data_IF_900578645969
#
_entry.id   IF_900578645969
#
_cell.length_a   1.000
_cell.length_b   1.000
_cell.length_c   1.000
_cell.angle_alpha   90.00
_cell.angle_beta   90.00
_cell.angle_gamma   90.00
#
_symmetry.space_group_name_H-M   'P 1'
#
loop_
_entity.id
_entity.type
_entity.pdbx_description
1 polymer ?
#
# COMPACT_ATOMS: atom_id res chain seq x y z
N UNK A 1 -32.54 -14.86 -15.44
CA UNK A 1 -30.70 -15.14 -15.49
C UNK A 1 -30.61 -15.38 -14.02
N UNK A 2 -30.03 -16.59 -13.69
CA UNK A 2 -30.24 -17.33 -12.09
C UNK A 2 -28.70 -15.80 -11.33
N UNK A 3 -28.98 -14.89 -11.34
CA UNK A 3 -28.14 -14.21 -10.54
C UNK A 3 -27.05 -15.00 -9.30
N UNK A 4 -25.86 -15.59 -9.73
CA UNK A 4 -25.20 -16.52 -8.75
C UNK A 4 -24.90 -15.64 -7.84
N UNK A 5 -25.58 -16.07 -6.66
CA UNK A 5 -25.33 -15.12 -5.15
C UNK A 5 -24.07 -14.76 -5.13
N UNK A 6 -23.54 -13.73 -5.15
CA UNK A 6 -22.99 -13.25 -4.34
C UNK A 6 -22.42 -13.10 -2.93
N UNK A 7 -21.55 -14.27 -2.77
CA UNK A 7 -21.08 -14.86 -1.10
C UNK A 7 -19.65 -14.40 -0.46
N UNK A 8 -20.06 -13.46 0.17
CA UNK A 8 -18.95 -12.88 0.74
C UNK A 8 -17.74 -13.79 1.63
N UNK A 9 -16.98 -13.72 1.41
CA UNK A 9 -15.49 -14.27 2.06
C UNK A 9 -15.76 -14.54 3.41
N UNK A 10 -15.96 -15.07 4.45
CA UNK A 10 -15.82 -15.20 5.92
C UNK A 10 -14.87 -14.61 6.67
N UNK A 11 -13.36 -14.47 5.60
CA UNK A 11 -12.43 -13.88 6.21
C UNK A 11 -12.47 -12.40 6.33
N UNK A 12 -13.11 -12.00 5.11
CA UNK A 12 -13.33 -10.71 4.47
C UNK A 12 -14.23 -10.12 5.72
N UNK A 13 -14.95 -10.64 5.23
CA UNK A 13 -15.96 -10.30 6.56
C UNK A 13 -15.99 -10.63 8.36
N UNK A 14 -14.70 -11.16 8.76
CA UNK A 14 -14.69 -11.65 10.19
C UNK A 14 -13.92 -10.29 10.49
N UNK A 15 -12.78 -9.85 9.50
CA UNK A 15 -11.70 -9.28 9.31
C UNK A 15 -12.63 -7.30 9.78
N UNK A 16 -14.04 -7.62 8.58
CA UNK A 16 -14.19 -6.29 8.97
C UNK A 16 -15.37 -6.53 10.31
N UNK A 17 -15.70 -7.26 10.87
CA UNK A 17 -16.29 -7.35 12.47
C UNK A 17 -14.87 -7.48 13.33
N UNK A 18 -14.06 -7.55 12.99
CA UNK A 18 -13.40 -7.51 14.42
C UNK A 18 -11.91 -6.27 14.38
N UNK A 19 -12.48 -5.05 13.25
CA UNK A 19 -11.19 -4.24 12.81
C UNK A 19 -12.55 -2.67 13.12
N UNK A 20 -13.46 -3.23 12.45
CA UNK A 20 -14.81 -2.34 12.06
C UNK A 20 -15.75 -2.58 13.14
N UNK A 21 -16.08 -3.04 13.96
CA UNK A 21 -16.70 -3.05 14.80
C UNK A 21 -18.50 -3.72 13.77
N UNK A 22 -19.68 -3.28 14.26
CA UNK A 22 -20.58 -2.99 13.92
C UNK A 22 -20.59 -2.22 12.38
N UNK A 23 -20.02 -1.16 12.11
CA UNK A 23 -19.95 -0.95 10.49
C UNK A 23 -19.41 -1.31 10.23
N UNK A 24 -18.36 -1.89 10.22
CA UNK A 24 -17.74 -3.09 8.92
C UNK A 24 -18.36 -4.32 9.51
N UNK A 25 -19.57 -4.62 10.08
CA UNK A 25 -20.40 -5.75 9.91
C UNK A 25 -22.03 -5.52 9.13
N UNK A 26 -22.28 -4.25 9.32
CA UNK A 26 -23.53 -3.17 8.16
C UNK A 26 -22.19 -3.02 7.15
N UNK A 27 -21.47 -3.13 6.78
CA UNK A 27 -20.80 -2.75 4.91
C UNK A 27 -20.75 -4.28 4.48
N UNK A 28 -20.18 -5.50 5.44
CA UNK A 28 -19.86 -6.83 5.04
C UNK A 28 -21.29 -6.94 4.14
N UNK A 29 -22.75 -7.02 5.07
CA UNK A 29 -24.07 -6.86 4.81
C UNK A 29 -24.63 -6.54 3.47
N UNK A 30 -24.31 -5.29 3.12
CA UNK A 30 -24.11 -4.62 1.88
C UNK A 30 -23.62 -4.92 0.53
N UNK A 31 -22.83 -5.82 0.72
CA UNK A 31 -21.45 -6.26 -0.85
C UNK A 31 -22.66 -7.51 -1.36
N UNK A 32 -23.73 -7.98 -1.38
CA UNK A 32 -24.57 -8.37 -1.80
C UNK A 32 -24.91 -8.36 -2.86
N UNK A 33 -25.58 -7.05 -2.69
CA UNK A 33 -26.72 -6.23 -3.11
C UNK A 33 -25.65 -4.79 -3.82
N UNK A 34 -24.80 -4.83 -3.63
CA UNK A 34 -24.30 -3.62 -4.21
C UNK A 34 -23.49 -4.00 -5.30
N UNK A 35 -22.72 -5.18 -5.17
CA UNK A 35 -21.95 -5.71 -6.48
C UNK A 35 -23.18 -5.96 -7.74
N UNK A 36 -24.28 -6.24 -6.96
CA UNK A 36 -25.60 -6.77 -7.98
C UNK A 36 -26.24 -5.32 -8.61
N UNK A 37 -25.87 -4.17 -8.23
CA UNK A 37 -26.22 -2.81 -8.86
C UNK A 37 -25.23 -2.84 -9.69
N UNK A 38 -23.89 -2.91 -9.14
CA UNK A 38 -23.37 -2.31 -10.20
C UNK A 38 -23.08 -3.41 -11.52
N UNK A 39 -23.23 -5.17 -11.26
CA UNK A 39 -23.54 -5.93 -12.94
C UNK A 39 -24.50 -5.34 -13.55
N UNK A 40 -25.55 -4.57 -13.27
CA UNK A 40 -26.68 -4.51 -14.19
C UNK A 40 -26.06 -2.80 -14.39
N UNK A 41 -25.67 -1.69 -13.12
CA UNK A 41 -25.56 -0.38 -14.20
C UNK A 41 -24.56 -0.51 -15.00
N UNK A 42 -23.38 -1.01 -14.80
CA UNK A 42 -22.29 -1.52 -16.02
C UNK A 42 -22.07 -2.67 -16.41
N UNK A 43 -23.44 -3.48 -16.68
CA UNK A 43 -23.68 -4.20 -17.77
C UNK A 43 -22.50 -5.30 -17.40
N UNK A 44 -22.28 -5.86 -16.07
CA UNK A 44 -20.97 -6.86 -15.82
C UNK A 44 -21.73 -8.29 -15.86
N UNK A 45 -21.00 -9.04 -16.16
CA UNK A 45 -21.32 -10.69 -15.58
C UNK A 45 -20.12 -11.49 -15.25
N UNK A 46 -20.10 -12.08 -13.76
CA UNK A 46 -19.89 -12.79 -12.97
C UNK A 46 -18.55 -13.35 -14.16
N UNK A 47 -17.10 -13.53 -13.93
CA UNK A 47 -16.20 -14.66 -14.62
C UNK A 47 -15.12 -15.22 -13.77
N UNK A 48 -15.64 -15.66 -12.94
CA UNK A 48 -14.30 -16.03 -11.94
C UNK A 48 -14.82 -16.42 -10.75
N UNK A 49 -14.24 -16.98 -9.65
CA UNK A 49 -14.17 -16.95 -8.14
C UNK A 49 -14.14 -15.77 -7.15
N UNK A 50 -14.47 -15.36 -6.12
CA UNK A 50 -14.33 -14.08 -5.90
C UNK A 50 -12.99 -14.30 -4.88
N UNK A 51 -12.31 -13.00 -4.86
CA UNK A 51 -11.56 -12.64 -4.01
C UNK A 51 -11.94 -11.50 -3.30
N UNK A 52 -10.64 -11.94 -2.18
CA UNK A 52 -10.33 -10.49 -1.56
C UNK A 52 -8.85 -9.94 -1.12
N UNK A 53 -8.61 -8.89 -0.97
CA UNK A 53 -7.55 -8.48 -0.23
C UNK A 53 -7.70 -8.12 1.44
N UNK A 54 -7.41 -7.43 1.91
CA UNK A 54 -7.10 -7.11 3.24
C UNK A 54 -8.65 -6.88 3.82
N UNK A 55 -9.31 -5.75 2.89
CA UNK A 55 -10.38 -4.54 3.29
C UNK A 55 -11.26 -4.83 1.95
N UNK A 56 -10.47 -5.19 0.79
CA UNK A 56 -11.93 -4.82 -0.09
C UNK A 56 -12.16 -6.67 -0.89
N UNK A 57 -13.29 -6.83 -1.46
CA UNK A 57 -14.00 -7.51 -2.13
C UNK A 57 -13.36 -7.62 -3.65
N UNK A 58 -13.00 -8.50 -3.91
CA UNK A 58 -12.84 -8.42 -5.73
C UNK A 58 -13.31 -9.41 -6.19
N UNK A 59 -13.83 -8.82 -7.43
CA UNK A 59 -14.85 -9.88 -8.10
C UNK A 59 -14.54 -9.54 -9.65
N UNK A 60 -14.24 -10.80 -10.24
CA UNK A 60 -13.69 -11.17 -11.49
C UNK A 60 -14.57 -11.06 -12.52
N UNK A 61 -14.71 -10.07 -13.40
CA UNK A 61 -16.19 -9.65 -14.23
C UNK A 61 -15.56 -10.44 -15.77
N UNK A 62 -16.70 -9.93 -16.73
CA UNK A 62 -16.45 -9.26 -18.04
C UNK A 62 -17.15 -8.54 -18.19
N UNK A 63 -17.02 -7.43 -18.86
CA UNK A 63 -18.11 -6.14 -19.57
C UNK A 63 -18.66 -6.68 -20.55
N UNK A 64 -19.50 -5.93 -20.73
CA UNK A 64 -20.84 -6.31 -21.71
C UNK A 64 -19.99 -6.38 -23.34
N UNK A 65 -19.23 -5.83 -23.53
CA UNK A 65 -18.01 -6.02 -24.55
C UNK A 65 -17.23 -7.32 -24.58
N UNK A 66 -17.62 -8.32 -23.50
CA UNK A 66 -16.51 -9.16 -23.05
C UNK A 66 -14.91 -8.99 -22.94
N UNK A 67 -14.94 -7.77 -22.54
CA UNK A 67 -13.36 -7.31 -22.36
C UNK A 67 -13.31 -8.14 -20.64
N UNK A 68 -12.28 -8.67 -19.85
CA UNK A 68 -11.81 -9.03 -18.54
C UNK A 68 -11.77 -8.07 -17.47
N UNK A 69 -12.18 -8.11 -16.71
CA UNK A 69 -12.44 -6.80 -15.64
C UNK A 69 -12.59 -7.26 -14.43
N UNK A 70 -11.49 -6.29 -13.12
CA UNK A 70 -12.21 -7.02 -12.16
C UNK A 70 -12.76 -5.96 -11.37
N UNK A 71 -13.91 -6.09 -10.61
CA UNK A 71 -14.94 -5.17 -9.83
C UNK A 71 -14.49 -5.08 -8.43
N UNK A 72 -13.80 -3.98 -7.88
CA UNK A 72 -13.18 -3.87 -6.62
C UNK A 72 -14.51 -3.18 -5.76
N UNK A 73 -14.36 -3.92 -4.69
CA UNK A 73 -15.63 -2.93 -3.56
C UNK A 73 -14.53 -2.80 -2.08
N UNK A 74 -14.55 -1.66 -1.68
CA UNK A 74 -13.60 -0.95 -0.65
C UNK A 74 -14.65 -0.33 0.31
N UNK A 75 -14.77 -0.54 1.53
CA UNK A 75 -15.00 0.60 2.60
C UNK A 75 -14.48 1.94 2.15
N UNK A 76 -15.26 3.05 2.63
CA UNK A 76 -14.86 4.31 2.40
C UNK A 76 -14.08 4.29 3.78
N UNK A 77 -13.03 4.52 3.61
CA UNK A 77 -11.63 4.84 4.70
C UNK A 77 -11.19 6.35 4.62
N UNK A 78 -11.77 7.26 5.19
CA UNK A 78 -11.22 8.73 5.67
C UNK A 78 -9.45 8.41 4.96
N UNK A 79 -8.81 7.52 6.06
CA UNK A 79 -7.49 7.26 5.94
C UNK A 79 -6.87 7.59 4.44
N UNK A 80 -7.30 6.62 3.54
CA UNK A 80 -6.89 6.37 2.81
C UNK A 80 -8.10 6.64 1.14
N UNK A 81 -8.30 8.25 0.76
CA UNK A 81 -9.04 8.31 -0.04
C UNK A 81 -8.10 8.73 -1.32
N UNK A 82 -8.59 8.34 -2.34
CA UNK A 82 -8.01 8.87 -3.57
C UNK A 82 -7.51 7.74 -4.49
N UNK A 83 -8.22 6.47 -4.44
CA UNK A 83 -6.98 5.11 -5.47
C UNK A 83 -7.67 5.56 -6.55
N UNK A 84 -9.43 5.49 -6.81
CA UNK A 84 -9.76 6.12 -8.11
C UNK A 84 -8.60 7.65 -9.07
N UNK A 85 -8.32 8.50 -8.39
CA UNK A 85 -8.19 9.35 -8.73
C UNK A 85 -6.32 9.52 -9.14
N UNK A 86 -5.76 8.47 -8.17
CA UNK A 86 -4.32 8.34 -8.90
C UNK A 86 -4.07 7.49 -9.58
N UNK A 87 -5.28 6.04 -9.84
CA UNK A 87 -5.18 5.60 -11.13
C UNK A 87 -5.61 5.82 -12.53
N UNK A 88 -6.53 6.94 -12.00
CA UNK A 88 -6.86 7.79 -13.31
C UNK A 88 -5.46 8.68 -13.94
N UNK A 89 -4.59 8.98 -12.78
CA UNK A 89 -3.45 10.26 -13.95
C UNK A 89 -2.71 9.09 -13.89
N UNK A 90 -2.26 7.92 -13.43
CA UNK A 90 -1.19 6.97 -14.08
C UNK A 90 -1.46 6.93 -15.41
N UNK A 91 -3.27 5.93 -15.67
CA UNK A 91 -3.80 5.67 -16.74
C UNK A 91 -3.05 4.63 -17.33
N UNK A 92 -2.40 3.52 -16.45
CA UNK A 92 -1.93 2.56 -16.36
C UNK A 92 -0.16 2.61 -16.52
N UNK A 93 0.29 3.75 -16.89
CA UNK A 93 1.67 3.73 -16.92
C UNK A 93 2.33 3.17 -15.44
N UNK A 94 2.39 1.71 -15.18
CA UNK A 94 3.67 0.93 -14.74
C UNK A 94 2.09 0.51 -13.57
N UNK A 95 1.07 1.53 -13.36
CA UNK A 95 -0.22 0.76 -12.28
C UNK A 95 -1.18 -0.14 -13.18
N UNK A 96 -2.46 -0.88 -12.64
CA UNK A 96 -3.49 -0.91 -13.27
C UNK A 96 -4.55 -0.30 -14.04
N UNK A 97 -5.20 -0.09 -15.37
CA UNK A 97 -5.96 0.84 -15.66
C UNK A 97 -7.20 0.52 -15.00
N UNK A 98 -7.71 1.60 -14.44
CA UNK A 98 -8.89 2.31 -14.36
C UNK A 98 -10.01 2.49 -15.20
N UNK A 99 -10.90 1.47 -15.61
CA UNK A 99 -12.31 1.34 -16.37
C UNK A 99 -13.10 2.06 -16.04
N UNK A 100 -13.75 2.15 -14.91
CA UNK A 100 -14.71 2.77 -14.29
C UNK A 100 -14.78 3.12 -13.32
N UNK A 101 -15.24 4.67 -12.09
CA UNK A 101 -15.75 4.55 -10.94
C UNK A 101 -16.54 4.51 -10.04
N UNK A 102 -17.03 4.61 -9.22
CA UNK A 102 -17.95 5.26 -8.88
C UNK A 102 -17.86 5.85 -7.18
N UNK A 103 -17.55 7.33 -7.30
CA UNK A 103 -16.51 8.16 -6.25
C UNK A 103 -17.62 7.97 -4.69
N UNK A 104 -19.28 7.90 -4.90
CA UNK A 104 -19.80 7.66 -4.15
C UNK A 104 -20.11 6.28 -2.88
N UNK A 105 -19.09 5.13 -3.83
CA UNK A 105 -18.98 3.91 -3.36
C UNK A 105 -17.69 3.52 -3.18
N UNK A 106 -17.18 4.35 -3.71
CA UNK A 106 -15.62 3.92 -3.62
C UNK A 106 -15.37 2.45 -4.46
N UNK A 107 -16.08 2.40 -5.43
CA UNK A 107 -16.45 0.82 -6.07
C UNK A 107 -15.55 1.60 -7.30
N UNK A 108 -14.58 0.58 -7.79
CA UNK A 108 -13.54 0.72 -8.90
C UNK A 108 -13.96 -0.41 -9.97
N UNK A 109 -14.03 -0.63 -11.23
CA UNK A 109 -13.80 -1.51 -12.11
C UNK A 109 -12.17 -0.94 -13.00
N UNK A 110 -11.40 -2.07 -12.89
CA UNK A 110 -9.83 -2.17 -13.23
C UNK A 110 -9.63 -3.57 -14.54
N UNK A 111 -8.68 -2.89 -15.34
CA UNK A 111 -8.21 -4.08 -15.77
C UNK A 111 -8.05 -5.45 -15.39
N UNK A 112 -8.13 -6.36 -15.38
CA UNK A 112 -8.10 -8.12 -15.08
C UNK A 112 -6.66 -7.97 -15.57
N UNK A 113 -6.11 -8.35 -14.17
CA UNK A 113 -4.57 -8.71 -14.14
C UNK A 113 -4.40 -10.44 -13.94
N UNK A 114 -3.32 -11.11 -13.60
CA UNK A 114 -3.04 -12.01 -12.84
C UNK A 114 -2.43 -12.86 -11.91
N UNK A 115 -4.30 -12.95 -10.95
CA UNK A 115 -3.53 -12.54 -9.66
C UNK A 115 -3.07 -13.99 -9.25
N UNK A 116 -2.94 -14.95 -9.63
CA UNK A 116 -2.01 -15.76 -9.14
C UNK A 116 -0.39 -16.11 -9.77
N UNK A 117 -0.28 -14.67 -10.22
CA UNK A 117 1.59 -14.41 -10.34
C UNK A 117 1.57 -12.85 -9.49
N UNK A 118 2.18 -13.11 -8.73
CA UNK A 118 2.28 -11.55 -7.82
C UNK A 118 4.06 -11.68 -8.23
N UNK A 119 5.13 -10.34 -8.05
CA UNK A 119 6.08 -9.98 -8.07
C UNK A 119 6.96 -10.75 -6.58
N UNK A 120 6.34 -11.33 -5.73
CA UNK A 120 6.46 -12.30 -4.57
C UNK A 120 7.00 -13.38 -5.34
N UNK A 121 6.63 -14.09 -6.10
CA UNK A 121 7.64 -14.85 -6.77
C UNK A 121 8.08 -15.11 -7.38
N UNK A 122 8.66 -13.65 -7.44
CA UNK A 122 9.81 -13.85 -8.23
C UNK A 122 11.20 -14.07 -7.43
N UNK A 123 11.77 -15.56 -7.65
CA UNK A 123 13.24 -16.09 -7.26
C UNK A 123 14.26 -15.10 -6.92
N UNK A 124 14.66 -14.23 -7.72
CA UNK A 124 15.14 -13.33 -7.31
C UNK A 124 15.18 -12.22 -6.68
N UNK A 125 15.40 -11.81 -5.42
CA UNK A 125 15.06 -10.89 -4.84
C UNK A 125 15.37 -9.22 -5.37
N UNK A 126 16.91 -9.20 -5.73
CA UNK A 126 17.31 -8.02 -6.14
C UNK A 126 16.75 -7.57 -7.81
N UNK A 127 16.03 -8.79 -7.87
CA UNK A 127 15.43 -8.19 -9.12
C UNK A 127 14.03 -7.84 -9.38
N UNK A 128 13.20 -8.45 -8.07
CA UNK A 128 12.08 -7.85 -7.45
C UNK A 128 12.12 -6.42 -7.14
N UNK A 129 13.43 -6.01 -6.44
CA UNK A 129 13.93 -4.97 -5.46
C UNK A 129 13.39 -3.94 -7.20
N UNK A 130 14.57 -4.29 -8.00
CA UNK A 130 14.76 -3.56 -9.31
C UNK A 130 13.51 -2.94 -9.54
N UNK A 131 12.62 -4.39 -10.14
CA UNK A 131 11.08 -4.00 -10.80
C UNK A 131 10.23 -2.90 -9.71
N UNK A 132 10.09 -3.36 -8.40
CA UNK A 132 9.68 -2.14 -7.82
C UNK A 132 10.61 -0.95 -7.67
N UNK A 133 11.59 -0.35 -7.93
CA UNK A 133 11.98 0.63 -7.91
C UNK A 133 11.76 1.46 -9.54
N UNK A 134 11.65 0.50 -10.21
CA UNK A 134 10.93 1.03 -11.82
C UNK A 134 9.91 1.52 -12.09
N UNK A 135 9.21 0.58 -11.35
CA UNK A 135 7.72 1.17 -11.53
C UNK A 135 7.65 2.23 -10.23
N UNK A 136 8.06 2.36 -9.20
CA UNK A 136 8.02 3.56 -8.67
C UNK A 136 8.75 4.52 -8.79
N UNK A 137 9.48 5.00 -9.91
CA UNK A 137 10.03 5.85 -10.75
C UNK A 137 8.94 6.18 -11.91
N UNK A 138 8.82 5.60 -12.18
CA UNK A 138 7.39 5.76 -13.74
C UNK A 138 5.77 6.44 -12.98
N UNK A 139 5.91 5.95 -11.39
CA UNK A 139 4.60 6.53 -10.36
C UNK A 139 4.95 7.99 -10.16
N UNK A 140 5.89 7.90 -9.79
CA UNK A 140 6.54 9.34 -9.31
C UNK A 140 6.80 10.60 -10.44
N UNK A 141 6.76 9.97 -12.03
CA UNK A 141 6.99 11.05 -12.30
C UNK A 141 6.05 12.08 -13.06
N UNK A 142 4.20 11.29 -12.44
CA UNK A 142 3.26 11.82 -12.37
C UNK A 142 3.24 12.74 -11.58
N UNK A 143 2.43 13.94 -11.77
CA UNK A 143 1.42 14.85 -11.05
C UNK A 143 0.24 14.51 -10.25
N UNK A 144 0.72 14.54 -9.27
CA UNK A 144 -0.57 14.09 -7.94
C UNK A 144 -2.23 14.89 -8.42
N UNK A 145 -3.14 14.13 -8.43
CA UNK A 145 -4.65 15.23 -8.44
C UNK A 145 -4.49 16.17 -7.07
N UNK A 146 -5.24 17.30 -7.73
CA UNK A 146 -5.58 17.96 -6.61
C UNK A 146 -5.65 17.95 -4.96
N UNK A 147 -6.30 16.86 -5.19
CA UNK A 147 -7.17 16.35 -3.60
C UNK A 147 -5.82 15.50 -3.08
N UNK A 148 -5.19 15.06 -3.33
CA UNK A 148 -3.99 13.83 -2.94
C UNK A 148 -3.86 14.34 -1.22
N UNK A 149 -3.90 13.74 -0.50
CA UNK A 149 -3.43 13.88 0.89
C UNK A 149 -1.87 14.17 0.93
N UNK A 150 -1.73 15.13 1.75
CA UNK A 150 -0.36 15.78 1.95
C UNK A 150 0.95 14.99 2.86
N UNK A 151 1.96 14.41 2.58
CA UNK A 151 2.73 13.59 2.84
C UNK A 151 3.23 14.50 4.56
N UNK A 152 3.36 15.95 4.21
CA UNK A 152 3.61 16.82 5.48
C UNK A 152 2.69 17.23 5.99
N UNK A 153 1.35 16.45 6.15
CA UNK A 153 0.42 16.50 7.15
C UNK A 153 0.33 15.12 8.43
N UNK A 154 0.50 13.91 7.20
CA UNK A 154 0.91 13.09 7.93
C UNK A 154 1.83 13.25 8.53
N UNK A 155 3.19 13.19 8.21
CA UNK A 155 4.35 13.70 9.10
C UNK A 155 4.59 14.04 10.21
N UNK A 156 3.47 15.59 9.87
CA UNK A 156 3.64 16.40 11.30
C UNK A 156 2.66 15.83 12.19
N UNK A 157 1.29 15.24 12.00
CA UNK A 157 0.77 14.59 13.09
C UNK A 157 1.62 13.48 13.75
N UNK A 158 2.52 12.24 12.81
CA UNK A 158 2.98 11.69 13.47
C UNK A 158 4.19 12.23 14.15
N UNK A 159 4.88 13.45 14.18
CA UNK A 159 5.64 13.93 14.92
C UNK A 159 5.36 14.93 16.40
N UNK A 160 4.04 15.16 15.96
CA UNK A 160 3.07 15.48 17.36
C UNK A 160 2.92 14.66 17.95
N UNK A 161 2.75 13.64 17.59
CA UNK A 161 2.02 12.39 18.71
C UNK A 161 3.02 11.57 19.36
N UNK A 162 4.39 11.79 19.09
CA UNK A 162 5.45 11.10 19.41
C UNK A 162 6.06 11.32 20.70
N UNK A 163 5.84 12.93 21.25
CA UNK A 163 6.10 13.24 22.79
C UNK A 163 5.27 12.58 23.87
N UNK A 164 3.59 12.08 23.43
CA UNK A 164 2.89 11.41 24.51
C UNK A 164 3.35 9.86 24.42
N UNK A 165 2.91 9.33 23.21
CA UNK A 165 3.66 8.41 23.30
C UNK A 165 4.57 7.84 23.99
N UNK A 166 6.09 8.27 23.59
CA UNK A 166 7.38 8.10 24.36
C UNK A 166 7.12 8.11 25.59
N UNK A 167 6.70 9.12 26.27
CA UNK A 167 5.85 9.10 27.91
C UNK A 167 5.48 8.12 28.55
N UNK A 168 3.98 7.31 27.38
CA UNK A 168 3.39 6.64 27.97
C UNK A 168 3.92 4.87 27.74
N UNK A 169 5.27 4.91 26.65
CA UNK A 169 6.02 3.83 26.55
C UNK A 169 6.76 2.84 27.37
N UNK A 170 6.55 1.85 28.28
CA UNK A 170 7.37 1.27 29.32
C UNK A 170 8.72 1.19 28.88
N UNK A 171 9.21 1.01 27.35
CA UNK A 171 10.50 0.76 27.27
C UNK A 171 11.32 1.72 27.34
N UNK A 172 12.09 1.98 27.95
CA UNK A 172 13.17 4.10 27.76
C UNK A 172 13.78 3.73 26.32
N UNK A 173 14.56 2.34 25.74
CA UNK A 173 15.14 1.94 24.81
C UNK A 173 14.06 1.80 23.35
N UNK A 174 12.75 1.67 23.58
CA UNK A 174 12.32 2.03 22.47
C UNK A 174 11.53 3.34 22.28
N UNK A 175 11.13 3.65 23.44
CA UNK A 175 10.53 4.88 23.28
C UNK A 175 12.12 6.34 22.68
N UNK A 176 13.16 6.04 23.07
CA UNK A 176 14.38 6.79 22.53
C UNK A 176 14.73 6.37 20.82
N UNK A 177 14.20 5.32 20.39
CA UNK A 177 13.98 5.09 18.57
C UNK A 177 12.88 5.74 17.90
N UNK A 178 11.79 5.66 18.68
CA UNK A 178 10.40 6.98 18.53
C UNK A 178 11.08 8.33 18.26
N UNK A 179 12.14 8.72 18.94
CA UNK A 179 12.02 10.01 19.31
C UNK A 179 13.27 10.64 18.10
N UNK A 180 14.14 9.45 17.69
CA UNK A 180 15.22 9.39 17.38
C UNK A 180 14.78 9.37 15.60
N UNK A 181 13.79 8.43 15.65
CA UNK A 181 12.79 8.49 13.86
C UNK A 181 11.89 9.67 13.76
N UNK A 182 11.44 10.28 14.62
CA UNK A 182 11.03 11.59 14.42
C UNK A 182 11.85 12.81 14.48
N UNK A 183 12.85 12.95 15.22
CA UNK A 183 14.43 13.83 14.91
C UNK A 183 14.38 13.83 13.49
N UNK A 184 14.58 12.79 12.66
CA UNK A 184 15.34 12.67 11.69
C UNK A 184 14.04 13.26 10.59
N UNK A 185 13.19 12.90 10.64
CA UNK A 185 11.54 12.93 9.69
C UNK A 185 11.69 15.18 9.63
N UNK A 186 11.57 15.69 11.50
CA UNK A 186 11.51 16.68 11.65
C UNK A 186 12.55 17.66 10.93
N UNK A 187 13.88 16.70 10.16
CA UNK A 187 14.58 17.57 9.60
C UNK A 187 14.32 17.73 7.78
N UNK A 188 13.72 16.80 7.59
CA UNK A 188 12.85 16.67 6.47
C UNK A 188 11.78 17.28 5.88
N UNK A 189 10.87 17.41 7.02
CA UNK A 189 9.30 17.32 6.42
C UNK A 189 9.09 19.01 5.91
N UNK A 190 9.90 20.12 6.35
CA UNK A 190 9.56 21.13 5.71
C UNK A 190 9.64 21.37 4.29
N UNK A 191 10.51 20.21 3.65
CA UNK A 191 10.67 19.99 2.10
C UNK A 191 9.97 18.67 1.70
N UNK A 192 8.82 18.38 1.70
CA UNK A 192 8.14 16.92 2.26
C UNK A 192 7.86 16.82 0.29
N UNK A 193 9.03 17.07 -0.55
CA UNK A 193 8.47 16.51 -2.17
C UNK A 193 6.84 16.68 -2.66
N UNK A 194 6.49 16.48 -3.74
CA UNK A 194 5.98 16.88 -5.03
C UNK A 194 5.46 15.12 -5.46
N UNK A 195 6.01 14.41 -5.85
CA UNK A 195 5.25 13.78 -6.62
C UNK A 195 4.06 12.73 -5.79
N UNK A 196 3.83 11.98 -7.05
CA UNK A 196 2.69 10.93 -6.87
C UNK A 196 3.01 9.16 -5.92
N UNK A 197 2.88 9.51 -4.30
CA UNK A 197 3.49 8.20 -4.23
C UNK A 197 2.39 7.16 -4.37
N UNK A 198 2.50 5.84 -4.26
CA UNK A 198 2.09 4.59 -4.44
C UNK A 198 1.87 4.31 -2.78
N UNK A 199 2.70 4.42 -1.81
CA UNK A 199 2.63 4.42 -0.51
C UNK A 199 2.28 2.96 0.06
N UNK A 200 2.17 1.87 -0.68
CA UNK A 200 1.90 0.56 -0.19
C UNK A 200 2.63 -0.47 -1.07
N UNK A 201 3.21 0.06 -1.92
CA UNK A 201 3.81 -1.04 -3.39
C UNK A 201 5.20 -1.88 -2.74
N UNK A 202 4.79 -2.67 -2.05
CA UNK A 202 5.28 -4.13 -1.61
C UNK A 202 5.12 -5.19 -3.04
N UNK A 203 5.73 -6.55 -3.08
CA UNK A 203 5.81 -7.55 -3.86
C UNK A 203 3.98 -8.37 -4.05
N UNK A 204 3.31 -8.31 -3.04
CA UNK A 204 2.35 -8.73 -3.29
C UNK A 204 1.43 -7.77 -4.28
N UNK A 205 1.37 -6.47 -3.76
CA UNK A 205 0.93 -5.24 -4.92
C UNK A 205 1.55 -5.16 -6.08
N UNK A 206 2.03 -6.16 -6.80
CA UNK A 206 2.55 -6.19 -8.24
C UNK A 206 2.37 -7.25 -8.64
N UNK A 207 1.19 -7.09 -10.00
CA UNK A 207 1.17 -8.46 -10.70
C UNK A 207 0.96 -8.30 -11.83
N UNK A 208 1.30 -9.67 -12.43
CA UNK A 208 1.33 -9.81 -13.58
C UNK A 208 0.70 -9.79 -14.72
N UNK A 209 0.81 -8.63 -15.88
CA UNK A 209 -0.81 -8.25 -16.38
C UNK A 209 -0.15 -8.75 -18.48
N UNK A 210 -0.84 -8.71 -19.13
CA UNK A 210 -0.81 -9.12 -20.34
C UNK A 210 -0.18 -8.12 -21.82
N UNK A 211 -0.79 -6.70 -20.73
CA UNK A 211 0.31 -5.49 -21.57
C UNK A 211 1.59 -5.04 -20.91
N UNK A 212 2.18 -5.52 -19.88
CA UNK A 212 2.72 -5.47 -19.18
C UNK A 212 3.60 -6.57 -18.43
N UNK A 213 4.89 -7.20 -18.27
CA UNK A 213 5.34 -7.86 -16.85
C UNK A 213 4.83 -7.71 -15.50
N UNK A 214 4.59 -6.45 -15.41
CA UNK A 214 3.97 -6.14 -13.86
C UNK A 214 3.67 -4.84 -13.83
N UNK A 215 2.51 -4.48 -13.15
CA UNK A 215 1.88 -3.52 -13.35
C UNK A 215 1.50 -3.27 -11.34
N UNK A 216 1.88 -2.14 -10.81
CA UNK A 216 1.44 -1.91 -9.05
C UNK A 216 -0.37 -2.07 -9.49
N UNK A 217 -0.96 -2.38 -8.27
CA UNK A 217 -2.00 -2.46 -7.68
C UNK A 217 -2.19 -1.83 -6.23
N UNK A 218 -3.69 -1.62 -5.90
CA UNK A 218 -3.87 -0.96 -4.23
C UNK A 218 -3.09 0.06 -4.17
N UNK A 219 -3.05 1.50 -4.76
CA UNK A 219 -2.23 2.38 -4.09
C UNK A 219 -3.08 2.70 -3.18
N UNK A 220 -2.71 3.60 -2.21
CA UNK A 220 -2.67 5.02 -0.72
C UNK A 220 -2.01 5.99 -1.33
N UNK A 221 -2.60 6.79 -2.21
CA UNK A 221 -1.63 7.80 -2.85
C UNK A 221 -1.56 9.02 -1.85
N UNK A 222 -0.48 9.53 -1.42
CA UNK A 222 -0.04 10.49 -1.33
C UNK A 222 0.62 11.66 -1.92
N UNK A 223 0.84 12.24 -1.56
CA UNK A 223 1.85 13.87 -2.37
C UNK A 223 3.30 13.95 -1.53
N UNK A 224 3.95 13.80 -1.86
CA UNK A 224 5.40 13.35 -1.22
C UNK A 224 6.53 13.22 -1.69
N UNK A 225 7.38 13.21 -0.96
CA UNK A 225 8.67 12.69 -1.25
C UNK A 225 8.98 11.07 -1.39
N UNK A 226 9.98 10.77 -2.57
CA UNK A 226 9.56 8.90 -2.74
C UNK A 226 10.65 8.47 -2.05
N UNK A 227 11.69 8.61 -0.83
CA UNK A 227 11.85 7.91 -0.19
C UNK A 227 10.75 7.40 1.33
N UNK A 228 9.46 8.51 1.33
CA UNK A 228 8.93 7.35 1.84
C UNK A 228 7.89 6.30 1.26
N UNK A 229 8.54 5.89 0.28
CA UNK A 229 8.02 4.84 -0.46
C UNK A 229 8.73 3.46 -0.30
N UNK A 230 9.78 3.83 0.09
CA UNK A 230 10.74 2.46 -0.14
C UNK A 230 10.92 1.57 0.77
N UNK A 231 10.08 1.57 2.25
CA UNK A 231 10.09 0.87 3.43
C UNK A 231 9.31 -0.50 2.53
N UNK A 232 8.18 -0.52 2.23
CA UNK A 232 6.86 -1.64 2.14
C UNK A 232 8.38 -2.72 0.99
N UNK A 233 8.73 -2.66 0.03
CA UNK A 233 10.07 -3.29 -0.23
C UNK A 233 11.07 -4.04 0.72
N UNK A 234 11.27 -3.38 1.64
CA UNK A 234 12.20 -3.43 2.59
C UNK A 234 11.41 -4.67 3.56
N UNK A 235 10.32 -4.37 4.17
CA UNK A 235 9.67 -5.47 5.27
C UNK A 235 9.33 -6.60 4.50
N UNK A 236 8.72 -6.58 3.36
CA UNK A 236 8.52 -7.63 2.72
C UNK A 236 9.69 -8.29 2.09
N UNK A 237 9.38 -9.52 2.45
CA UNK A 237 10.51 -10.71 2.03
C UNK A 237 11.72 -10.98 2.90
N UNK A 238 11.09 -10.41 4.51
CA UNK A 238 12.12 -10.37 5.41
C UNK A 238 12.83 -11.64 5.94
N UNK A 239 11.79 -12.82 5.41
CA UNK A 239 12.55 -14.16 6.09
C UNK A 239 13.43 -14.17 5.09
N UNK A 240 13.72 -13.81 3.90
CA UNK A 240 14.98 -14.10 2.96
C UNK A 240 16.24 -13.24 3.21
N UNK A 241 15.94 -12.08 3.69
CA UNK A 241 17.04 -11.43 4.17
C UNK A 241 17.64 -11.84 5.16
N UNK A 242 16.87 -12.50 6.31
CA UNK A 242 17.38 -13.35 7.66
C UNK A 242 17.91 -14.72 7.58
N UNK A 243 17.50 -15.47 6.15
CA UNK A 243 18.24 -16.70 5.79
C UNK A 243 19.63 -16.36 5.08
N UNK A 244 19.92 -15.19 5.05
CA UNK A 244 21.27 -14.79 4.16
C UNK A 244 22.54 -14.81 5.62
N UNK A 245 21.69 -14.94 6.50
CA UNK A 245 23.15 -15.30 7.30
C UNK A 245 23.60 -13.67 8.03
N UNK A 246 22.99 -12.42 7.66
CA UNK A 246 23.56 -11.34 7.36
C UNK A 246 22.36 -9.77 6.58
N UNK A 247 21.20 -10.04 7.53
CA UNK A 247 19.64 -9.40 7.78
C UNK A 247 20.31 -8.11 6.98
N UNK A 248 21.41 -7.48 7.60
CA UNK A 248 21.56 -6.00 7.60
C UNK A 248 22.23 -5.78 6.65
N UNK A 249 23.30 -6.51 5.92
CA UNK A 249 23.72 -6.24 4.81
C UNK A 249 22.79 -6.58 3.51
N UNK A 250 21.57 -7.39 3.84
CA UNK A 250 20.44 -7.91 2.55
C UNK A 250 20.17 -7.09 2.10
N UNK A 251 19.01 -5.91 3.42
CA UNK A 251 18.38 -4.62 3.59
C UNK A 251 19.31 -4.15 2.89
N UNK A 252 19.97 -3.02 3.42
CA UNK A 252 21.00 -2.07 2.78
C UNK A 252 21.26 -2.29 1.57
N UNK A 253 21.89 -3.66 0.90
CA UNK A 253 21.88 -3.93 -0.70
C UNK A 253 20.64 -3.66 -1.26
N UNK A 254 19.41 -3.82 -0.91
CA UNK A 254 17.70 -3.58 -1.51
C UNK A 254 17.95 -2.09 -1.41
N UNK A 255 17.90 -1.82 -0.43
CA UNK A 255 17.87 0.12 0.07
C UNK A 255 18.50 0.92 -0.77
N UNK A 256 20.04 0.54 -0.59
CA UNK A 256 20.84 1.23 -1.43
C UNK A 256 20.47 1.03 -3.27
N UNK A 257 19.71 0.05 -3.74
CA UNK A 257 19.47 -0.27 -4.99
C UNK A 257 18.01 0.80 -5.90
N UNK A 258 16.73 0.44 -4.73
CA UNK A 258 16.25 1.79 -4.47
C UNK A 258 16.87 2.89 -4.43
N UNK A 259 17.50 3.69 -3.81
CA UNK A 259 17.80 4.60 -3.84
C UNK A 259 18.70 5.09 -4.84
N UNK A 260 19.47 4.17 -5.80
CA UNK A 260 20.23 4.17 -7.24
C UNK A 260 19.15 4.36 -7.91
N UNK A 261 18.61 3.21 -8.52
CA UNK A 261 17.08 3.57 -9.21
C UNK A 261 16.56 4.55 -9.52
N UNK A 262 15.93 5.41 -7.82
CA UNK A 262 14.97 6.80 -8.29
C UNK A 262 16.02 7.76 -8.12
N UNK A 263 17.08 7.71 -8.41
CA UNK A 263 18.14 8.58 -7.71
C UNK A 263 17.59 9.59 -6.85
N UNK A 264 17.35 9.12 -5.60
CA UNK A 264 17.80 10.02 -4.51
C UNK A 264 18.35 9.95 -3.84
N UNK A 265 18.64 11.59 -3.20
CA UNK A 265 19.54 11.77 -1.85
C UNK A 265 19.34 10.54 -0.64
N UNK A 266 21.01 10.01 -0.63
CA UNK A 266 20.86 8.59 0.31
C UNK A 266 20.35 9.12 1.77
N UNK A 267 20.39 10.42 2.09
CA UNK A 267 20.85 10.76 3.58
C UNK A 267 19.17 11.30 3.79
N UNK A 268 18.43 11.66 2.79
CA UNK A 268 17.12 11.94 3.22
C UNK A 268 16.13 10.81 2.56
N UNK A 269 16.44 10.24 1.93
CA UNK A 269 15.99 8.96 1.65
C UNK A 269 15.97 7.72 3.01
N UNK A 270 16.83 8.13 3.62
CA UNK A 270 16.93 7.15 5.07
C UNK A 270 16.07 7.98 6.18
N UNK A 271 15.78 9.27 6.09
CA UNK A 271 15.01 10.11 7.04
C UNK A 271 13.70 10.18 6.78
N UNK A 272 13.14 10.52 5.56
CA UNK A 272 11.84 9.50 5.40
C UNK A 272 11.58 8.12 5.22
N UNK A 273 12.05 7.24 5.08
CA UNK A 273 12.01 5.65 5.36
C UNK A 273 12.09 6.05 6.84
N UNK A 274 12.93 5.89 7.77
CA UNK A 274 12.69 6.13 9.29
C UNK A 274 11.46 6.83 9.51
N UNK A 275 10.67 7.72 8.70
CA UNK A 275 9.24 8.39 8.86
C UNK A 275 7.83 7.58 8.55
N UNK A 276 8.75 6.54 7.35
CA UNK A 276 7.33 5.19 7.36
C UNK A 276 7.57 4.26 8.30
N UNK A 277 8.77 4.17 9.25
CA UNK A 277 8.89 3.05 10.11
C UNK A 277 8.19 3.75 11.54
N UNK A 278 8.39 5.10 11.62
CA UNK A 278 7.80 5.41 12.90
C UNK A 278 6.24 5.69 12.54
N UNK A 279 5.86 5.59 11.11
CA UNK A 279 4.00 5.68 11.12
C UNK A 279 3.77 3.84 11.47
N UNK A 280 4.51 3.10 10.82
CA UNK A 280 4.15 1.57 11.46
C UNK A 280 3.88 1.49 12.84
N UNK A 281 5.52 1.83 13.68
CA UNK A 281 5.68 1.70 15.09
C UNK A 281 4.18 2.16 15.75
N UNK A 282 3.65 4.00 15.50
CA UNK A 282 2.71 4.29 16.24
C UNK A 282 1.54 3.47 15.87
N UNK A 283 0.90 2.60 14.61
CA UNK A 283 0.06 1.96 14.51
C UNK A 283 0.13 0.57 15.24
N UNK A 284 0.83 -0.19 15.14
CA UNK A 284 1.09 -0.88 15.69
C UNK A 284 1.02 -0.77 17.56
N UNK A 285 1.17 0.41 17.86
CA UNK A 285 1.25 0.76 19.60
C UNK A 285 -0.69 1.36 19.62
N UNK A 286 -0.86 1.33 18.62
CA UNK A 286 -2.43 1.99 18.74
C UNK A 286 -3.08 0.61 18.62
N UNK A 287 -2.87 -0.15 17.90
CA UNK A 287 -3.14 -1.37 17.56
C UNK A 287 -3.01 -2.18 18.81
N UNK A 288 -2.42 -1.77 19.91
CA UNK A 288 -2.05 -2.35 21.54
C UNK A 288 -1.01 -3.19 21.70
N UNK A 289 -0.02 -3.44 20.24
CA UNK A 289 1.21 -4.20 20.53
C UNK A 289 2.11 -3.48 21.50
N UNK A 290 2.82 -4.74 22.15
CA UNK A 290 3.23 -4.57 23.74
C UNK A 290 4.53 -3.93 23.24
N UNK A 291 5.68 -3.95 21.94
CA UNK A 291 6.78 -3.92 22.00
C UNK A 291 6.71 -3.44 20.27
N UNK A 292 7.88 -2.78 19.52
CA UNK A 292 8.14 -2.47 18.10
C UNK A 292 8.60 -3.44 17.47
N UNK A 293 8.31 -3.84 16.29
CA UNK A 293 8.59 -4.34 15.55
C UNK A 293 9.82 -4.62 15.31
N UNK A 294 10.78 -6.13 15.78
CA UNK A 294 12.17 -6.04 15.95
C UNK A 294 12.46 -6.11 14.16
N UNK A 295 12.19 -6.60 12.98
CA UNK A 295 12.65 -6.36 11.61
C UNK A 295 12.23 -5.03 11.13
N UNK A 296 11.37 -4.09 11.89
CA UNK A 296 11.76 -2.47 11.21
C UNK A 296 13.30 -1.55 11.82
N UNK A 297 13.20 -2.46 13.49
CA UNK A 297 14.04 -1.89 14.28
C UNK A 297 15.47 -2.15 13.25
N UNK A 298 15.44 -3.29 12.82
CA UNK A 298 16.97 -3.73 11.96
C UNK A 298 17.17 -3.44 10.60
N UNK A 299 15.85 -2.91 9.94
CA UNK A 299 15.96 -2.06 8.99
C UNK A 299 16.24 -1.11 9.28
N UNK A 300 15.59 -0.33 10.32
CA UNK A 300 16.13 1.24 10.37
C UNK A 300 17.80 1.23 10.70
N UNK A 301 18.07 0.13 11.42
CA UNK A 301 19.78 0.35 11.94
C UNK A 301 19.97 0.01 10.40
N UNK A 302 19.73 -1.14 9.52
CA UNK A 302 20.87 -1.39 8.35
C UNK A 302 21.21 -0.08 7.17
N UNK A 303 19.95 0.52 7.01
CA UNK A 303 20.02 1.46 6.36
C UNK A 303 20.81 2.79 6.68
N UNK A 304 20.98 3.25 8.52
CA UNK A 304 21.23 4.18 9.41
C UNK A 304 22.91 4.54 8.52
N UNK A 305 23.67 3.10 8.17
CA UNK A 305 25.30 2.59 7.75
C UNK A 305 25.83 2.77 5.97
#
# INVERSE_FOLDING_TARGET
MTTDRIVVPAELAGFHAKYYGADGKAWSATLPELTASFFDRWGLRLDGPLRHGMVGLIVPVRTADDVPAVLKLAPIDLEHPGEGPALRVWNGDGAVRLLDEDPATWTLLLERLDADRSLLDEPDVLKAVQVIGELLARLHAHRPPPQARLLSEVAGMMIADVPAVSRAWGDAEQARLLRYWAAALSEVVTEPGTALLHWDLHYENVLAGEREPWLAIDPKPLRGDPGFDLLPALTNRWDEAVATGDPGRAIRRRFDLLVEILGLDRQRAVAWTYGRVLQNALWDIEDGEPELDRAQILIAEAIAG
#
